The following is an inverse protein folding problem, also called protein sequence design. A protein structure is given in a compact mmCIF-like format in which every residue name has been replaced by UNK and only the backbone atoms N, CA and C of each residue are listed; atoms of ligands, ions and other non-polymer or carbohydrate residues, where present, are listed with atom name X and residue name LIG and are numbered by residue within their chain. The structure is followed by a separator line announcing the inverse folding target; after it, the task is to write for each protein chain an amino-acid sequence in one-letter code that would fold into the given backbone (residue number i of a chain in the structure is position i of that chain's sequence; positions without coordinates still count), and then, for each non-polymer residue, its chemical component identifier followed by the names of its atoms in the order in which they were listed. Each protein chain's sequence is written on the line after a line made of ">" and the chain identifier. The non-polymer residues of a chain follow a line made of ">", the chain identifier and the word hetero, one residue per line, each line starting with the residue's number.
data_IF_218367864329
#
_entry.id   IF_218367864329
#
_cell.length_a   1.000
_cell.length_b   1.000
_cell.length_c   1.000
_cell.angle_alpha   90.00
_cell.angle_beta   90.00
_cell.angle_gamma   90.00
#
_symmetry.space_group_name_H-M   'P 1'
#
loop_
_entity.id
_entity.type
_entity.pdbx_description
1 polymer ?
#
# COMPACT_ATOMS: atom_id res chain seq x y z
N UNK A 1 -29.71 -29.31 -10.89
CA UNK A 1 -29.03 -28.46 -9.87
C UNK A 1 -27.86 -27.54 -10.66
N UNK A 2 -27.57 -26.73 -10.82
CA UNK A 2 -26.56 -25.60 -11.70
C UNK A 2 -25.36 -25.83 -11.13
N UNK A 3 -24.55 -27.17 -11.39
CA UNK A 3 -23.23 -27.05 -11.23
C UNK A 3 -22.31 -25.79 -11.01
N UNK A 4 -22.22 -24.92 -10.37
CA UNK A 4 -21.27 -23.58 -10.48
C UNK A 4 -20.16 -23.87 -9.95
N UNK A 5 -18.89 -24.60 -11.02
CA UNK A 5 -17.65 -24.35 -10.66
C UNK A 5 -17.37 -23.98 -10.05
N UNK A 6 -17.12 -22.38 -9.36
CA UNK A 6 -16.87 -21.60 -8.49
C UNK A 6 -18.34 -21.02 -8.13
N UNK A 7 -18.00 -19.87 -6.15
CA UNK A 7 -18.38 -19.10 -5.93
C UNK A 7 -18.11 -17.45 -6.08
N UNK A 8 -18.45 -16.88 -6.52
CA UNK A 8 -17.87 -15.57 -6.73
C UNK A 8 -18.56 -14.55 -5.43
N UNK A 9 -17.76 -13.85 -5.04
CA UNK A 9 -17.95 -13.03 -3.57
C UNK A 9 -19.03 -12.26 -4.61
N UNK A 10 -20.43 -12.42 -4.27
CA UNK A 10 -21.37 -11.02 -5.42
C UNK A 10 -21.22 -9.80 -4.46
N UNK A 11 -20.17 -9.41 -3.49
CA UNK A 11 -20.08 -7.88 -2.34
C UNK A 11 -18.60 -7.36 -3.85
N UNK A 12 -18.35 -5.75 -3.28
CA UNK A 12 -17.88 -5.48 -3.90
C UNK A 12 -16.58 -5.59 -2.54
N UNK A 13 -15.37 -5.81 -2.99
CA UNK A 13 -14.36 -6.18 -1.82
C UNK A 13 -12.92 -5.39 -2.15
N UNK A 14 -12.61 -4.94 -0.81
CA UNK A 14 -11.82 -4.34 -0.81
C UNK A 14 -10.21 -4.80 -0.23
N UNK A 15 -9.14 -4.53 -0.94
CA UNK A 15 -7.93 -5.47 -0.14
C UNK A 15 -7.34 -4.54 0.61
N UNK A 16 -6.92 -4.69 1.78
CA UNK A 16 -5.97 -3.81 2.67
C UNK A 16 -4.89 -5.15 2.92
N UNK A 17 -3.68 -4.91 1.86
CA UNK A 17 -2.41 -5.48 2.48
C UNK A 17 -1.21 -4.55 2.81
N UNK A 18 -1.25 -3.58 3.27
CA UNK A 18 -0.49 -2.43 4.10
C UNK A 18 1.51 -3.07 3.66
N UNK A 19 1.74 -3.68 2.14
CA UNK A 19 2.74 -3.70 2.27
C UNK A 19 3.38 -5.25 2.30
N UNK A 20 2.59 -6.08 3.06
CA UNK A 20 2.86 -7.40 3.20
C UNK A 20 2.24 -8.48 2.06
N UNK A 21 3.00 -9.83 2.22
CA UNK A 21 2.68 -10.73 1.02
C UNK A 21 1.16 -11.37 1.51
N UNK A 22 0.72 -11.23 2.41
CA UNK A 22 -1.30 -11.43 2.69
C UNK A 22 -2.04 -10.56 3.14
N UNK A 23 -3.38 -10.12 2.12
CA UNK A 23 -3.60 -9.04 2.97
C UNK A 23 -5.24 -9.49 3.66
N UNK A 24 -5.97 -8.77 3.74
CA UNK A 24 -7.44 -8.45 4.22
C UNK A 24 -8.17 -8.13 3.26
N UNK A 25 -9.40 -8.73 2.81
CA UNK A 25 -9.84 -8.46 1.95
C UNK A 25 -11.42 -7.96 3.17
N UNK A 26 -12.04 -7.15 2.62
CA UNK A 26 -12.99 -6.89 3.32
C UNK A 26 -14.32 -5.60 2.26
N UNK A 27 -15.06 -6.28 3.00
CA UNK A 27 -16.91 -5.29 2.58
C UNK A 27 -16.54 -3.67 2.47
N UNK A 28 -16.67 -3.15 1.58
CA UNK A 28 -16.77 -1.52 1.39
C UNK A 28 -17.46 -0.75 3.09
N UNK A 29 -18.24 -0.97 3.62
CA UNK A 29 -18.79 -0.65 5.00
C UNK A 29 -16.94 -0.70 6.02
N UNK A 30 -16.48 -1.71 5.96
CA UNK A 30 -15.46 -1.82 6.38
C UNK A 30 -14.41 -0.80 6.03
N UNK A 31 -14.12 -0.86 4.80
CA UNK A 31 -13.23 0.43 4.57
C UNK A 31 -13.25 1.37 4.22
N UNK A 32 -14.84 1.75 4.61
CA UNK A 32 -14.82 3.23 4.82
C UNK A 32 -14.45 3.48 5.92
N UNK A 33 -14.80 2.51 7.51
CA UNK A 33 -14.26 2.93 8.87
C UNK A 33 -12.82 3.17 8.62
N UNK A 34 -12.06 1.85 8.13
CA UNK A 34 -10.58 1.70 8.02
C UNK A 34 -10.03 3.31 7.21
N UNK A 35 -10.70 3.66 6.39
CA UNK A 35 -10.18 4.77 5.37
C UNK A 35 -10.17 6.00 5.91
N UNK A 36 -11.20 6.15 7.22
CA UNK A 36 -11.34 7.27 8.05
C UNK A 36 -10.70 7.24 9.06
N UNK A 37 -10.11 6.15 10.05
CA UNK A 37 -9.12 5.41 10.90
C UNK A 37 -7.97 6.46 10.13
N UNK A 38 -7.41 5.72 9.06
CA UNK A 38 -6.12 6.16 8.43
C UNK A 38 -5.78 7.42 8.24
N UNK A 39 -7.03 8.12 7.96
CA UNK A 39 -7.04 9.66 7.73
C UNK A 39 -6.97 10.19 8.99
N UNK A 40 -7.18 9.87 9.91
CA UNK A 40 -7.32 10.83 11.40
C UNK A 40 -5.82 10.19 11.51
N UNK A 41 -5.27 8.52 11.26
CA UNK A 41 -3.79 8.80 11.64
C UNK A 41 -2.99 9.44 11.16
N UNK A 42 -3.46 9.51 9.44
CA UNK A 42 -2.07 10.24 8.73
C UNK A 42 -2.11 11.62 8.99
N UNK A 43 -3.19 12.56 9.30
CA UNK A 43 -3.53 13.79 10.37
C UNK A 43 -2.82 13.81 11.08
N UNK A 44 -2.93 13.03 12.19
CA UNK A 44 -2.41 13.26 13.63
C UNK A 44 -0.29 13.39 13.55
N UNK A 45 -0.12 11.87 12.16
CA UNK A 45 1.49 11.69 12.37
C UNK A 45 1.74 13.38 11.50
N UNK A 46 1.17 13.84 10.66
CA UNK A 46 1.33 15.02 9.70
C UNK A 46 1.40 16.15 10.98
N UNK A 47 0.40 16.12 11.70
CA UNK A 47 0.60 17.20 12.55
C UNK A 47 1.96 17.26 12.76
N UNK A 48 2.30 16.05 13.81
CA UNK A 48 3.39 15.66 14.70
C UNK A 48 4.66 16.18 14.09
N UNK A 49 4.82 15.69 12.71
CA UNK A 49 5.86 16.18 12.15
C UNK A 49 6.13 17.37 11.77
N UNK A 50 4.99 18.01 11.85
CA UNK A 50 5.06 19.30 11.50
C UNK A 50 5.46 20.14 12.55
N UNK A 51 5.13 19.67 13.60
CA UNK A 51 5.62 20.51 14.93
C UNK A 51 6.55 20.36 14.99
N UNK A 52 7.65 19.21 14.90
CA UNK A 52 9.09 19.18 15.15
C UNK A 52 10.08 19.20 14.19
N UNK A 53 9.15 20.13 12.99
CA UNK A 53 10.14 19.96 11.81
C UNK A 53 11.15 20.83 11.76
N UNK A 54 11.70 21.20 12.84
CA UNK A 54 13.47 21.60 13.24
C UNK A 54 13.99 20.68 13.60
N UNK A 55 13.71 19.82 13.95
CA UNK A 55 14.21 18.39 14.53
C UNK A 55 14.58 17.91 13.45
N UNK A 56 14.06 17.66 12.24
CA UNK A 56 13.49 16.69 11.18
C UNK A 56 14.89 16.87 10.61
N UNK A 57 15.07 15.69 9.60
CA UNK A 57 16.17 15.99 7.98
C UNK A 57 15.62 15.65 7.22
N UNK A 58 15.72 15.70 6.04
CA UNK A 58 15.53 14.68 4.77
C UNK A 58 16.49 13.58 4.85
N UNK A 59 15.89 12.51 4.54
CA UNK A 59 16.45 11.50 4.20
C UNK A 59 16.96 10.67 2.62
N UNK A 60 18.23 10.53 2.61
CA UNK A 60 18.19 10.20 1.73
C UNK A 60 19.67 9.18 1.41
N UNK A 61 19.67 8.37 0.24
CA UNK A 61 20.23 7.18 0.13
C UNK A 61 21.24 6.94 -1.10
N UNK A 62 22.43 6.52 -1.01
CA UNK A 62 23.49 6.10 -2.14
C UNK A 62 23.95 5.12 -2.00
N UNK A 63 23.90 4.16 -3.42
CA UNK A 63 25.25 3.10 -3.30
C UNK A 63 26.90 3.08 -2.64
N UNK A 64 26.92 2.22 -2.01
CA UNK A 64 28.26 1.35 -1.47
C UNK A 64 28.60 0.78 -2.14
N UNK A 65 29.53 0.22 -2.29
CA UNK A 65 30.48 -0.77 -3.26
C UNK A 65 31.37 -1.34 -2.26
N UNK A 66 31.54 -1.65 -0.94
CA UNK A 66 32.91 -2.01 -0.17
C UNK A 66 32.70 -3.58 -0.52
N UNK A 67 34.02 -3.78 -1.09
CA UNK A 67 34.53 -5.64 -1.53
C UNK A 67 33.56 -5.97 -3.18
N UNK A 68 33.16 -5.03 -4.23
CA UNK A 68 32.32 -5.55 -5.05
C UNK A 68 30.80 -5.58 -4.25
N UNK A 69 30.43 -5.97 -3.00
CA UNK A 69 28.99 -6.05 -2.53
C UNK A 69 28.04 -4.59 -2.60
N UNK A 70 26.73 -4.64 -2.72
CA UNK A 70 26.41 -4.07 -2.96
C UNK A 70 25.64 -3.07 -1.93
N UNK A 71 25.81 -2.27 -1.16
CA UNK A 71 25.46 -1.78 0.09
C UNK A 71 24.65 -0.61 -0.10
N UNK A 72 23.46 -0.05 0.65
CA UNK A 72 22.82 1.13 0.26
C UNK A 72 23.13 1.79 1.83
N UNK A 73 23.45 2.94 1.96
CA UNK A 73 23.48 3.95 2.78
C UNK A 73 23.09 4.86 2.72
N UNK A 74 22.38 5.15 4.17
CA UNK A 74 21.03 6.46 4.24
C UNK A 74 22.39 7.35 5.27
N UNK A 75 22.00 8.89 4.79
CA UNK A 75 22.23 9.61 5.17
C UNK A 75 21.06 10.89 5.39
N UNK A 76 21.34 11.77 6.37
CA UNK A 76 20.81 12.86 7.00
C UNK A 76 20.98 13.94 6.21
N UNK A 77 20.12 14.46 4.79
CA UNK A 77 20.99 15.79 4.41
C UNK A 77 20.81 17.35 4.90
N UNK A 78 21.98 17.76 5.11
CA UNK A 78 21.93 19.10 5.77
C UNK A 78 22.72 20.33 4.95
N UNK A 79 22.65 20.10 3.65
CA UNK A 79 23.13 21.39 2.72
C UNK A 79 22.20 22.04 2.43
N UNK A 80 22.56 23.21 2.13
CA UNK A 80 21.95 24.26 1.59
C UNK A 80 20.95 24.32 0.44
N UNK A 81 21.04 23.29 -0.25
CA UNK A 81 20.73 23.19 -1.10
C UNK A 81 19.21 22.45 -0.94
N UNK A 82 18.78 21.82 0.29
CA UNK A 82 17.88 21.23 0.81
C UNK A 82 17.20 22.69 1.69
N UNK A 83 15.78 23.50 1.10
CA UNK A 83 15.41 24.41 1.27
C UNK A 83 14.67 24.13 2.08
N UNK A 84 13.89 24.85 3.52
CA UNK A 84 13.13 24.62 4.24
C UNK A 84 11.88 23.53 3.59
N UNK A 85 11.32 24.13 2.42
CA UNK A 85 10.24 23.55 1.76
C UNK A 85 10.68 21.83 0.84
N UNK A 86 11.76 21.32 1.76
CA UNK A 86 12.01 20.14 1.31
C UNK A 86 11.38 19.25 2.39
N UNK A 87 11.17 19.24 3.62
CA UNK A 87 10.41 18.48 4.34
C UNK A 87 9.50 18.55 4.44
N UNK A 88 8.95 20.04 4.48
CA UNK A 88 7.82 19.88 4.23
C UNK A 88 6.94 19.43 3.29
N UNK A 89 7.53 19.22 2.39
CA UNK A 89 6.97 18.15 0.28
C UNK A 89 7.15 16.91 0.93
N UNK A 90 8.21 16.53 1.66
CA UNK A 90 8.43 14.88 2.11
C UNK A 90 7.57 14.43 3.40
N UNK A 91 7.49 15.84 4.46
CA UNK A 91 6.06 15.11 5.17
C UNK A 91 4.65 15.50 5.09
N UNK A 92 4.48 15.53 3.55
CA UNK A 92 3.11 16.06 2.83
C UNK A 92 3.41 14.80 2.34
N UNK A 93 3.71 13.95 1.46
CA UNK A 93 3.89 12.37 0.75
C UNK A 93 3.88 11.40 1.75
N UNK A 94 4.70 11.81 3.02
CA UNK A 94 4.49 10.30 3.81
C UNK A 94 3.22 9.97 4.07
N UNK A 95 2.11 11.30 4.31
CA UNK A 95 1.00 11.27 4.69
C UNK A 95 -0.18 10.87 3.60
N UNK A 96 0.19 10.68 2.39
CA UNK A 96 -0.49 10.11 0.79
C UNK A 96 -0.21 8.76 0.66
N UNK A 97 0.71 8.31 1.27
CA UNK A 97 1.46 6.65 0.52
C UNK A 97 0.44 5.33 0.61
N UNK A 98 -0.50 5.91 1.72
CA UNK A 98 -0.97 4.46 2.35
C UNK A 98 -2.50 4.14 2.10
N UNK A 99 -3.14 4.82 1.14
CA UNK A 99 -4.65 4.64 0.74
C UNK A 99 -4.70 2.90 0.21
N UNK A 100 -5.95 2.83 0.71
CA UNK A 100 -6.59 0.87 0.20
C UNK A 100 -6.85 1.43 -1.30
N UNK A 101 -6.64 -0.19 -1.89
CA UNK A 101 -6.58 0.30 -3.44
C UNK A 101 -8.10 -0.76 -3.74
N UNK A 102 -8.80 -0.53 -4.56
CA UNK A 102 -9.68 -1.01 -5.04
C UNK A 102 -9.43 -2.41 -5.80
N UNK A 103 -10.08 -3.97 -5.76
CA UNK A 103 -9.87 -4.57 -6.21
C UNK A 103 -11.18 -5.41 -7.25
N UNK A 104 -11.63 -5.48 -8.53
CA UNK A 104 -12.06 -5.44 -8.96
C UNK A 104 -12.79 -6.78 -9.56
N UNK A 105 -12.35 -7.33 -8.71
CA UNK A 105 -12.40 -9.27 -9.23
C UNK A 105 -11.28 -9.77 -7.66
N UNK A 106 -12.05 -10.54 -7.22
CA UNK A 106 -11.71 -11.76 -6.14
C UNK A 106 -12.43 -12.72 -5.84
N UNK A 107 -11.44 -13.88 -6.38
CA UNK A 107 -12.31 -15.46 -5.73
C UNK A 107 -12.14 -15.84 -4.38
N UNK A 108 -13.03 -16.40 -4.01
CA UNK A 108 -13.36 -17.40 -2.98
C UNK A 108 -12.31 -18.60 -3.49
N UNK A 109 -11.44 -18.97 -2.71
CA UNK A 109 -10.71 -20.21 -2.61
C UNK A 109 -10.31 -20.89 -1.48
N UNK A 110 -10.11 -21.84 -1.28
CA UNK A 110 -8.89 -22.75 -0.20
C UNK A 110 -7.49 -22.79 -0.60
N UNK A 111 -7.26 -22.29 -1.53
CA UNK A 111 -5.91 -22.18 -1.72
C UNK A 111 -5.56 -21.73 -3.05
N UNK A 112 -3.98 -21.27 -3.40
CA UNK A 112 -3.74 -20.34 -4.30
C UNK A 112 -3.97 -21.22 -5.78
N UNK A 113 -3.52 -22.54 -5.67
CA UNK A 113 -3.60 -23.57 -7.00
C UNK A 113 -5.39 -23.34 -7.47
N UNK A 114 -6.04 -23.37 -6.70
CA UNK A 114 -7.93 -23.09 -6.79
C UNK A 114 -7.98 -21.77 -7.18
N UNK A 115 -7.29 -21.03 -6.16
CA UNK A 115 -7.94 -19.26 -7.27
C UNK A 115 -7.15 -19.09 -8.45
N UNK A 116 -5.91 -19.54 -8.88
CA UNK A 116 -5.26 -19.79 -10.44
C UNK A 116 -6.68 -20.09 -11.32
N UNK A 117 -6.91 -21.53 -10.81
CA UNK A 117 -7.70 -22.20 -12.20
C UNK A 117 -8.88 -21.09 -12.32
N UNK A 118 -9.77 -20.77 -10.60
CA UNK A 118 -10.66 -19.88 -10.95
C UNK A 118 -10.74 -18.53 -11.59
N UNK A 119 -9.20 -17.66 -11.62
CA UNK A 119 -8.98 -16.73 -12.83
C UNK A 119 -8.93 -17.31 -14.25
N UNK A 120 -8.27 -18.29 -14.19
CA UNK A 120 -7.97 -19.13 -15.69
C UNK A 120 -9.47 -19.02 -16.40
N UNK A 121 -10.63 -20.37 -15.52
CA UNK A 121 -12.16 -20.62 -16.22
C UNK A 121 -12.55 -18.93 -16.68
N UNK A 122 -12.41 -18.00 -15.45
CA UNK A 122 -13.35 -16.61 -15.90
C UNK A 122 -12.59 -15.55 -17.00
N UNK A 123 -11.66 -16.07 -17.23
CA UNK A 123 -10.64 -15.55 -18.53
C UNK A 123 -11.28 -16.01 -19.46
N UNK A 124 -11.27 -17.50 -19.92
CA UNK A 124 -11.79 -18.06 -21.13
C UNK A 124 -13.91 -17.68 -21.22
N UNK A 125 -14.32 -17.72 -20.43
CA UNK A 125 -15.62 -17.41 -20.26
C UNK A 125 -15.85 -15.62 -21.00
N UNK A 126 -15.13 -14.82 -20.31
CA UNK A 126 -15.02 -13.54 -21.03
C UNK A 126 -14.76 -12.89 -21.93
N UNK A 127 -13.71 -13.63 -22.67
CA UNK A 127 -12.80 -13.51 -24.22
C UNK A 127 -13.00 -14.20 -24.98
N UNK A 128 -14.29 -15.23 -25.18
CA UNK A 128 -14.82 -15.76 -26.70
C UNK A 128 -15.82 -14.70 -27.15
#
# INVERSE_FOLDING_TARGET
>A
MTDSKYEIVPEKLFDFSAGVYCGVLMPESVMKKLAKLQASYLQDVQRLLTEHKSELYPSSWTLYYPEGKQTSVYYAETGSAVGVGDIERRIKHATLAHKPTLRPLVFKANSMDEAKKMAESHHEETHI
#
